data_IF_724814433446
#
_entry.id   IF_724814433446
#
_cell.length_a   1.000
_cell.length_b   1.000
_cell.length_c   1.000
_cell.angle_alpha   90.00
_cell.angle_beta   90.00
_cell.angle_gamma   90.00
#
_symmetry.space_group_name_H-M   'P 1'
#
loop_
_entity.id
_entity.type
_entity.pdbx_description
1 polymer ?
#
# COMPACT_ATOMS: atom_id res chain seq x y z
N UNK A 1 -3.73 25.03 -2.04
CA UNK A 1 -4.32 24.80 -3.44
C UNK A 1 -4.32 23.45 -3.27
N UNK A 2 -5.40 22.91 -3.98
CA UNK A 2 -5.81 21.32 -3.78
C UNK A 2 -5.43 21.27 -5.54
N UNK A 3 -5.04 19.69 -5.53
CA UNK A 3 -4.92 19.06 -7.02
C UNK A 3 -6.09 18.02 -7.18
N UNK A 4 -6.55 18.04 -8.74
CA UNK A 4 -7.41 17.67 -8.93
C UNK A 4 -6.56 16.21 -9.46
N UNK A 5 -5.66 16.56 -10.54
CA UNK A 5 -5.17 15.64 -11.53
C UNK A 5 -3.47 15.21 -10.49
N UNK A 6 -3.59 13.80 -10.23
CA UNK A 6 -1.70 13.90 -9.90
C UNK A 6 -1.13 12.89 -11.39
N UNK A 7 0.20 13.43 -11.45
CA UNK A 7 0.74 12.49 -12.77
C UNK A 7 1.66 11.30 -11.63
N UNK A 8 1.36 10.38 -11.20
CA UNK A 8 2.12 9.43 -10.43
C UNK A 8 3.46 8.81 -10.85
N UNK A 9 3.37 9.10 -12.46
CA UNK A 9 4.77 9.14 -13.12
C UNK A 9 5.64 9.91 -12.79
N UNK A 10 5.30 10.86 -12.67
CA UNK A 10 6.23 12.20 -12.32
C UNK A 10 6.65 12.52 -11.13
N UNK A 11 6.07 11.49 -9.67
CA UNK A 11 6.47 11.19 -8.19
C UNK A 11 7.64 10.97 -8.26
N UNK A 12 8.36 11.39 -6.78
CA UNK A 12 9.66 10.28 -7.13
C UNK A 12 9.31 9.50 -6.63
N UNK A 13 9.96 8.10 -6.40
CA UNK A 13 9.93 6.95 -5.68
C UNK A 13 11.11 6.86 -4.86
N UNK A 14 10.65 6.21 -3.54
CA UNK A 14 11.59 6.13 -2.20
C UNK A 14 11.65 5.08 -1.95
N UNK A 15 13.51 4.65 -2.23
CA UNK A 15 13.92 2.72 -1.93
C UNK A 15 13.27 2.71 -0.14
N UNK A 16 12.85 1.95 0.38
CA UNK A 16 12.43 1.36 1.77
C UNK A 16 13.54 -0.14 1.51
N UNK A 17 14.45 -0.12 2.23
CA UNK A 17 15.51 -1.30 2.15
C UNK A 17 14.79 -2.48 2.44
N UNK A 18 14.57 -3.70 1.80
CA UNK A 18 13.98 -4.89 1.88
C UNK A 18 12.71 -4.72 1.67
N UNK A 19 11.96 -3.58 1.77
CA UNK A 19 10.42 -3.55 1.02
C UNK A 19 10.04 -2.45 0.08
N UNK A 20 10.77 -2.60 -0.96
CA UNK A 20 10.80 -2.10 -2.24
C UNK A 20 10.93 -0.90 -2.52
N UNK A 21 9.67 0.07 -3.25
CA UNK A 21 9.94 1.24 -3.60
C UNK A 21 8.56 1.92 -3.60
N UNK A 22 8.51 3.00 -2.57
CA UNK A 22 7.00 4.06 -2.37
C UNK A 22 7.20 5.08 -3.26
N UNK A 23 5.68 5.55 -3.67
CA UNK A 23 5.27 7.43 -3.97
C UNK A 23 4.39 7.22 -3.02
N UNK A 24 4.32 8.15 -2.50
CA UNK A 24 3.03 8.94 -1.81
C UNK A 24 2.35 9.85 -2.79
N UNK A 25 1.34 9.55 -2.95
CA UNK A 25 0.41 10.08 -4.14
C UNK A 25 -0.83 10.56 -3.53
N UNK A 26 -1.11 10.79 -2.31
CA UNK A 26 -2.18 11.22 -1.64
C UNK A 26 -1.84 11.64 0.17
N UNK A 27 -1.84 12.68 0.50
CA UNK A 27 -1.07 13.06 1.42
C UNK A 27 -1.33 14.55 1.60
N UNK A 28 -1.02 15.72 2.69
CA UNK A 28 -1.38 16.95 2.71
C UNK A 28 -0.62 17.74 2.43
N UNK A 29 0.44 16.97 1.57
CA UNK A 29 1.61 18.50 1.03
C UNK A 29 0.95 17.97 -0.63
N UNK A 30 0.53 17.73 -0.92
CA UNK A 30 0.42 17.11 -2.23
C UNK A 30 -0.91 17.67 -3.01
N UNK A 31 -1.60 17.39 -1.74
CA UNK A 31 -3.40 17.93 -2.68
C UNK A 31 -4.06 18.26 -0.89
N UNK A 32 -3.00 18.38 0.43
CA UNK A 32 -4.40 19.42 1.45
C UNK A 32 -5.06 17.93 1.85
N UNK A 33 -5.06 16.96 1.85
CA UNK A 33 -5.75 15.76 2.21
C UNK A 33 -5.51 15.67 3.81
N UNK A 34 -5.48 15.64 4.77
CA UNK A 34 -5.74 15.58 5.94
C UNK A 34 -5.73 14.35 6.83
N UNK A 35 -6.49 13.56 6.58
CA UNK A 35 -6.92 12.43 7.36
C UNK A 35 -6.66 11.06 6.46
N UNK A 36 -5.76 11.08 5.00
CA UNK A 36 -6.25 10.11 4.45
C UNK A 36 -4.48 10.32 4.15
N UNK A 37 -3.75 9.32 4.02
CA UNK A 37 -2.53 8.45 3.08
C UNK A 37 -2.92 7.85 2.04
N UNK A 38 -2.23 8.10 1.26
CA UNK A 38 -2.43 6.95 -0.49
C UNK A 38 -0.73 6.98 -0.97
N UNK A 39 -0.26 5.89 -1.49
CA UNK A 39 0.81 5.30 -1.79
C UNK A 39 0.57 4.00 -2.72
N UNK A 40 1.41 4.38 -3.49
CA UNK A 40 2.31 3.45 -4.67
C UNK A 40 3.46 2.81 -4.22
N UNK A 41 3.22 1.07 -4.29
CA UNK A 41 4.47 0.33 -3.80
C UNK A 41 4.82 -0.59 -4.84
N UNK A 42 5.95 -0.92 -5.31
CA UNK A 42 6.36 -1.48 -5.84
C UNK A 42 7.58 -2.53 -4.95
N UNK A 43 7.33 -3.89 -5.36
CA UNK A 43 7.95 -4.65 -4.71
C UNK A 43 8.47 -5.71 -5.89
N UNK A 44 10.00 -6.00 -5.63
CA UNK A 44 10.46 -7.35 -6.49
C UNK A 44 10.67 -8.23 -5.61
N UNK A 45 11.04 -9.14 -6.23
CA UNK A 45 10.84 -11.20 -5.74
C UNK A 45 11.70 -11.15 -4.10
N UNK A 46 12.70 -10.46 -3.80
CA UNK A 46 13.69 -10.01 -2.88
C UNK A 46 12.76 -9.14 -1.46
N UNK A 47 11.71 -8.35 -2.06
CA UNK A 47 11.01 -7.44 -0.93
C UNK A 47 10.29 -8.00 -0.33
N UNK A 48 9.45 -8.03 0.67
CA UNK A 48 8.90 -8.14 1.77
C UNK A 48 8.25 -6.97 2.49
N UNK A 49 6.68 -6.77 2.21
CA UNK A 49 5.94 -5.09 2.95
C UNK A 49 5.52 -6.08 3.82
N UNK A 50 5.72 -5.74 5.13
CA UNK A 50 5.04 -6.06 6.37
C UNK A 50 4.33 -4.44 6.64
N UNK A 51 3.07 -4.70 7.03
CA UNK A 51 2.28 -3.78 6.99
C UNK A 51 1.42 -3.94 8.49
N UNK A 52 0.95 -3.05 9.31
CA UNK A 52 0.88 -2.52 10.56
C UNK A 52 -0.31 -1.79 10.65
N UNK A 53 -1.62 -1.53 10.70
CA UNK A 53 -2.32 -0.94 10.68
C UNK A 53 -2.65 0.07 12.04
N UNK A 54 -2.11 -0.70 13.60
CA UNK A 54 -1.99 0.22 14.50
C UNK A 54 -3.85 0.39 14.86
N UNK A 55 -3.95 1.74 14.71
CA UNK A 55 -5.04 2.12 15.15
C UNK A 55 -6.07 2.59 14.01
N UNK A 56 -5.46 2.52 12.86
CA UNK A 56 -6.10 2.49 11.49
C UNK A 56 -6.42 1.17 10.41
N UNK A 57 -7.38 2.05 9.78
CA UNK A 57 -8.07 0.97 8.50
C UNK A 57 -7.00 1.19 7.07
N UNK A 58 -7.16 0.24 6.54
CA UNK A 58 -6.10 -0.06 5.22
C UNK A 58 -7.09 -0.96 4.39
N UNK A 59 -6.51 -0.06 2.95
CA UNK A 59 -6.90 -0.90 1.82
C UNK A 59 -5.70 -1.10 1.20
N UNK A 60 -5.37 -2.18 0.46
CA UNK A 60 -4.00 -2.67 -0.25
C UNK A 60 -5.19 -2.93 -1.56
N UNK A 61 -4.68 -2.57 -2.71
CA UNK A 61 -5.11 -2.88 -3.97
C UNK A 61 -4.18 -3.39 -5.12
N UNK A 62 -4.23 -4.55 -5.41
CA UNK A 62 -3.09 -5.13 -6.53
C UNK A 62 -3.34 -4.53 -7.88
N UNK A 63 -2.33 -3.79 -8.22
CA UNK A 63 -2.65 -2.91 -9.31
C UNK A 63 -1.73 -3.66 -10.84
N UNK A 64 -0.90 -4.39 -10.54
CA UNK A 64 -0.19 -5.44 -11.19
C UNK A 64 0.92 -6.59 -10.54
N UNK A 65 0.66 -6.82 -11.14
CA UNK A 65 1.51 -8.52 -10.68
C UNK A 65 0.66 -9.45 -9.70
N UNK A 66 1.24 -10.30 -9.39
CA UNK A 66 1.02 -11.39 -8.59
C UNK A 66 1.81 -11.34 -6.98
N UNK A 67 0.99 -11.92 -5.87
CA UNK A 67 1.89 -11.76 -5.03
C UNK A 67 1.45 -12.73 -4.06
N UNK A 68 2.05 -12.97 -2.83
CA UNK A 68 1.38 -13.38 -1.48
C UNK A 68 1.11 -12.18 -0.24
N UNK A 69 -0.04 -12.88 0.15
CA UNK A 69 -0.22 -11.99 1.27
C UNK A 69 -0.32 -13.06 2.36
N UNK A 70 0.27 -13.10 3.74
CA UNK A 70 0.17 -13.70 4.93
C UNK A 70 -0.46 -12.92 5.68
N UNK A 71 -1.85 -12.82 6.37
CA UNK A 71 -2.65 -12.64 7.54
C UNK A 71 -3.20 -13.08 7.99
N UNK A 72 -2.94 -13.48 9.63
CA UNK A 72 -3.19 -14.09 10.64
C UNK A 72 -2.88 -15.64 10.62
N UNK A 73 -1.71 -15.84 10.17
CA UNK A 73 -1.42 -17.22 9.95
C UNK A 73 -1.49 -17.75 8.48
N UNK A 74 -2.07 -17.25 7.63
CA UNK A 74 -2.87 -17.73 6.84
C UNK A 74 -2.09 -17.00 5.27
N UNK A 75 -1.55 -17.78 4.44
CA UNK A 75 -1.53 -16.89 3.28
C UNK A 75 -2.33 -16.98 2.03
N UNK A 76 -2.37 -16.40 1.34
CA UNK A 76 -3.28 -15.94 0.32
C UNK A 76 -2.49 -15.38 -0.89
N UNK A 77 -2.49 -16.11 -2.31
CA UNK A 77 -2.20 -15.98 -2.94
C UNK A 77 -2.74 -14.52 -3.96
N UNK A 78 -2.60 -13.68 -4.17
CA UNK A 78 -3.32 -12.47 -5.25
C UNK A 78 -3.10 -11.36 -6.33
N UNK A 79 -3.87 -11.18 -7.15
CA UNK A 79 -3.18 -10.85 -8.19
C UNK A 79 -3.73 -9.35 -9.17
N UNK A 80 -4.07 -9.01 -10.54
CA UNK A 80 -4.42 -7.96 -10.27
C UNK A 80 -5.39 -7.70 -10.34
N UNK A 81 -6.18 -6.49 -9.63
CA UNK A 81 -7.56 -6.56 -9.30
C UNK A 81 -7.96 -6.76 -7.97
N UNK A 82 -7.08 -7.51 -7.17
CA UNK A 82 -7.45 -8.10 -5.74
C UNK A 82 -7.44 -6.91 -4.93
N UNK A 83 -7.91 -6.82 -3.81
CA UNK A 83 -8.02 -6.08 -2.54
C UNK A 83 -7.72 -6.79 -1.22
N UNK A 84 -6.98 -5.80 -0.65
CA UNK A 84 -7.09 -6.65 1.16
C UNK A 84 -7.39 -5.36 2.07
N UNK A 85 -8.15 -5.90 3.09
CA UNK A 85 -8.45 -4.96 3.98
C UNK A 85 -7.74 -4.80 5.29
N UNK A 86 -7.42 -4.44 5.56
CA UNK A 86 -6.84 -4.01 7.54
C UNK A 86 -7.53 -3.60 8.00
N UNK A 87 -8.06 -3.81 9.17
CA UNK A 87 -8.31 -3.30 9.86
C UNK A 87 -7.37 -2.81 11.65
N UNK A 88 -8.20 -1.95 12.30
CA UNK A 88 -7.08 -1.59 13.58
C UNK A 88 -6.49 -3.09 14.23
N UNK A 89 -5.29 -2.62 14.19
CA UNK A 89 -4.33 -3.47 15.06
C UNK A 89 -4.43 -4.85 14.38
N UNK A 90 -4.77 -5.20 12.97
CA UNK A 90 -4.40 -5.92 12.04
C UNK A 90 -2.68 -5.93 11.05
N UNK A 91 -2.06 -6.98 10.98
CA UNK A 91 -0.99 -7.09 10.43
C UNK A 91 -0.96 -8.07 9.12
N UNK A 92 -0.05 -7.69 8.59
CA UNK A 92 0.20 -8.48 7.44
C UNK A 92 1.39 -8.25 6.21
N UNK A 93 1.62 -9.51 5.77
CA UNK A 93 2.80 -9.38 5.09
C UNK A 93 2.79 -10.04 3.44
N UNK A 94 3.21 -8.89 3.02
CA UNK A 94 3.32 -8.88 1.41
C UNK A 94 4.39 -9.05 0.83
N UNK A 95 4.45 -10.42 0.01
CA UNK A 95 5.70 -10.34 -1.15
C UNK A 95 5.56 -10.72 -2.58
N UNK A 96 5.86 -10.64 -3.59
CA UNK A 96 5.68 -10.41 -4.61
C UNK A 96 5.94 -12.05 -5.28
N UNK A 97 5.67 -12.66 -5.99
CA UNK A 97 5.18 -13.87 -6.77
C UNK A 97 5.80 -13.71 -8.01
N UNK A 98 6.71 -13.77 -8.56
CA UNK A 98 7.08 -14.04 -10.08
C UNK A 98 7.26 -12.79 -11.10
N UNK A 99 8.14 -11.59 -10.67
CA UNK A 99 8.10 -10.50 -10.98
C UNK A 99 8.20 -9.17 -10.32
N UNK A 100 7.91 -8.01 -11.25
CA UNK A 100 7.08 -6.71 -9.66
C UNK A 100 6.09 -7.05 -9.50
N UNK A 101 5.14 -6.33 -7.93
CA UNK A 101 3.89 -6.52 -7.80
C UNK A 101 4.15 -5.02 -7.50
N UNK A 102 2.98 -4.28 -7.93
CA UNK A 102 2.68 -2.80 -7.98
C UNK A 102 1.43 -2.83 -6.91
N UNK A 103 1.35 -1.86 -5.74
CA UNK A 103 0.46 -2.05 -5.19
C UNK A 103 -0.31 -0.49 -4.49
N UNK A 104 -1.67 -0.39 -4.73
CA UNK A 104 -1.88 1.02 -3.88
C UNK A 104 -2.50 0.44 -2.68
N UNK A 105 -2.02 1.63 -1.75
CA UNK A 105 -2.36 1.41 -0.38
C UNK A 105 -2.91 2.92 0.30
N UNK A 106 -4.06 2.53 0.78
CA UNK A 106 -5.15 3.80 1.25
C UNK A 106 -5.14 3.55 2.43
N UNK A 107 -4.69 4.09 3.48
CA UNK A 107 -4.41 4.55 4.80
C UNK A 107 -5.95 5.40 5.54
N UNK A 108 -6.61 5.16 6.05
CA UNK A 108 -7.63 6.30 6.76
C UNK A 108 -7.45 5.61 8.29
N UNK A 109 -7.98 7.26 9.21
CA UNK A 109 -7.32 6.74 10.76
C UNK A 109 -9.33 6.62 11.21
N UNK A 110 -8.98 5.26 12.08
CA UNK A 110 -10.44 5.17 13.22
C UNK A 110 -11.07 6.14 13.50
N UNK A 111 -11.93 6.69 12.80
CA UNK A 111 -12.84 8.12 13.33
C UNK A 111 -14.00 7.53 14.51
N UNK A 112 -13.54 8.04 16.01
CA UNK A 112 -14.44 7.63 16.82
C UNK A 112 -15.96 7.97 17.04
N UNK A 113 -17.03 7.21 17.16
CA UNK A 113 -17.98 7.44 17.30
C UNK A 113 -18.92 7.78 18.44
#
# INVERSE_FOLDING_TARGET
>A
MSLTFIDTNALPKKPVPGQGEVTEVLNQALCGAKNVLGSLRWLKAADTFKDAAADKHQLIYVMDGKGRVTLNNKAYDVETGGGIYLGPSETATIQAAGGTLKLFQLVVPRIPQ
#
